data_IF_822727331873
#
_entry.id   IF_822727331873
#
_cell.length_a   1.000
_cell.length_b   1.000
_cell.length_c   1.000
_cell.angle_alpha   90.00
_cell.angle_beta   90.00
_cell.angle_gamma   90.00
#
_symmetry.space_group_name_H-M   'P 1'
#
loop_
_entity.id
_entity.type
_entity.pdbx_description
1 polymer ?
#
# COMPACT_ATOMS: atom_id res chain seq x y z
N UNK A 1 -18.89 -0.51 -8.70
CA UNK A 1 -19.61 -1.62 -9.01
C UNK A 1 -20.03 -1.22 -7.40
N UNK A 2 -21.00 -1.26 -6.51
CA UNK A 2 -21.65 -1.29 -5.32
C UNK A 2 -21.67 -2.97 -4.85
N UNK A 3 -21.22 -3.16 -3.48
CA UNK A 3 -20.95 -4.06 -2.71
C UNK A 3 -22.71 -3.95 -1.95
N UNK A 4 -22.99 -5.39 -0.95
CA UNK A 4 -24.25 -5.47 -0.40
C UNK A 4 -24.18 -4.42 0.71
N UNK A 5 -23.00 -3.69 0.91
CA UNK A 5 -23.44 -2.88 1.56
C UNK A 5 -23.43 -1.49 1.25
N UNK A 6 -23.69 -1.27 0.14
CA UNK A 6 -23.49 0.11 -0.48
C UNK A 6 -22.30 0.64 -0.94
N UNK A 7 -21.53 0.20 -0.53
CA UNK A 7 -20.35 0.75 -0.89
C UNK A 7 -19.70 0.49 -2.38
N UNK A 8 -19.41 1.65 -2.73
CA UNK A 8 -18.47 2.02 -4.17
C UNK A 8 -17.27 1.51 -4.49
N UNK A 9 -16.93 0.46 -4.61
CA UNK A 9 -15.79 -0.23 -5.04
C UNK A 9 -15.16 -0.18 -6.45
N UNK A 10 -14.24 0.77 -6.17
CA UNK A 10 -13.96 1.36 -7.61
C UNK A 10 -11.91 1.02 -7.34
N UNK A 11 -11.46 0.55 -6.69
CA UNK A 11 -9.76 1.04 -6.32
C UNK A 11 -9.91 -0.98 -6.32
N UNK A 12 -8.59 -1.14 -7.20
CA UNK A 12 -7.96 -2.84 -6.73
C UNK A 12 -6.67 -2.41 -6.69
N UNK A 13 -6.31 -3.25 -5.49
CA UNK A 13 -4.85 -3.47 -5.14
C UNK A 13 -4.27 -4.85 -5.70
N UNK A 14 -3.11 -4.59 -6.58
CA UNK A 14 -2.65 -5.83 -6.73
C UNK A 14 -1.33 -6.26 -6.63
N UNK A 15 -0.98 -7.21 -5.54
CA UNK A 15 0.47 -7.92 -5.40
C UNK A 15 1.31 -8.31 -6.46
N UNK A 16 2.20 -7.59 -6.80
CA UNK A 16 3.17 -8.24 -8.00
C UNK A 16 4.00 -9.57 -7.76
N UNK A 17 4.08 -9.25 -6.53
CA UNK A 17 5.70 -10.32 -5.20
C UNK A 17 5.44 -10.04 -4.25
N UNK A 18 5.86 -11.57 -3.96
CA UNK A 18 6.14 -11.69 -2.51
C UNK A 18 7.21 -11.57 -2.22
N UNK A 19 8.48 -11.25 -2.71
CA UNK A 19 9.88 -11.22 -2.77
C UNK A 19 9.79 -9.29 -2.62
N UNK A 20 10.83 -9.02 -1.63
CA UNK A 20 11.69 -7.94 -0.80
C UNK A 20 13.11 -7.65 -0.80
N UNK A 21 13.36 -7.13 -0.81
CA UNK A 21 15.35 -6.42 -0.90
C UNK A 21 15.01 -5.88 0.57
N UNK A 22 14.12 -6.00 1.37
CA UNK A 22 14.42 -5.30 2.88
C UNK A 22 13.77 -6.71 3.26
N UNK A 23 13.91 -6.62 5.30
CA UNK A 23 13.19 -7.53 5.88
C UNK A 23 12.83 -6.83 6.89
N UNK A 24 11.87 -5.82 6.78
CA UNK A 24 11.53 -5.35 8.15
C UNK A 24 11.13 -5.96 9.33
N UNK A 25 11.12 -5.34 10.58
CA UNK A 25 11.04 -6.10 11.61
C UNK A 25 9.43 -6.36 11.62
N UNK A 26 8.43 -5.94 11.24
CA UNK A 26 6.97 -5.29 11.49
C UNK A 26 6.47 -6.80 10.33
N UNK A 27 7.22 -7.22 9.29
CA UNK A 27 6.66 -7.25 8.12
C UNK A 27 7.31 -8.71 7.61
N UNK A 28 8.47 -9.15 7.99
CA UNK A 28 9.16 -10.68 8.11
C UNK A 28 9.50 -11.26 8.95
N UNK A 29 9.41 -12.17 9.61
CA UNK A 29 10.64 -13.12 10.24
C UNK A 29 11.96 -13.19 10.01
N UNK A 30 12.85 -12.83 10.93
CA UNK A 30 14.09 -12.96 10.82
C UNK A 30 14.85 -13.53 10.14
N UNK A 31 14.29 -15.33 9.95
CA UNK A 31 14.60 -16.33 9.37
C UNK A 31 14.03 -16.16 8.13
N UNK A 32 13.69 -15.14 7.42
CA UNK A 32 12.98 -15.55 6.38
C UNK A 32 14.33 -15.63 5.04
N UNK A 33 14.05 -16.29 4.55
CA UNK A 33 14.97 -16.94 3.43
C UNK A 33 14.14 -16.45 2.10
N UNK A 34 14.23 -15.26 1.46
CA UNK A 34 13.59 -15.19 0.47
C UNK A 34 13.63 -16.30 -1.41
N UNK A 35 13.22 -17.16 -1.43
CA UNK A 35 12.64 -17.75 -2.08
C UNK A 35 12.97 -16.95 -3.54
N UNK A 36 13.79 -17.96 -4.60
CA UNK A 36 14.16 -18.01 -6.04
C UNK A 36 12.90 -17.85 -6.29
N UNK A 37 12.03 -16.29 -6.85
CA UNK A 37 10.46 -16.40 -7.10
C UNK A 37 10.46 -17.33 -8.29
N UNK A 38 9.17 -18.39 -7.72
CA UNK A 38 8.64 -19.12 -9.16
C UNK A 38 7.72 -18.27 -9.70
N UNK A 39 8.07 -17.72 -10.81
CA UNK A 39 7.44 -17.17 -11.96
C UNK A 39 6.05 -17.81 -12.51
N UNK A 40 5.92 -18.91 -12.32
CA UNK A 40 4.59 -19.72 -12.57
C UNK A 40 4.00 -19.75 -11.83
N UNK A 41 4.56 -19.19 -10.82
CA UNK A 41 3.24 -19.45 -9.27
C UNK A 41 3.18 -17.87 -9.05
N UNK A 42 2.82 -16.91 -9.54
CA UNK A 42 3.28 -15.74 -9.55
C UNK A 42 1.98 -14.82 -10.76
N UNK A 43 1.28 -14.00 -10.85
CA UNK A 43 0.37 -13.18 -11.54
C UNK A 43 1.26 -12.88 -13.10
N UNK A 44 1.28 -13.23 -14.14
CA UNK A 44 2.33 -12.78 -15.36
C UNK A 44 2.09 -11.21 -15.41
N UNK A 45 2.68 -10.07 -16.34
CA UNK A 45 1.70 -9.35 -17.02
C UNK A 45 0.82 -9.41 -17.96
N UNK A 46 0.40 -10.60 -18.60
CA UNK A 46 -0.70 -10.63 -19.17
C UNK A 46 -1.65 -11.51 -18.15
N UNK A 47 -1.61 -11.71 -17.15
CA UNK A 47 -2.76 -11.99 -16.15
C UNK A 47 -3.07 -10.59 -15.24
N UNK A 48 -2.08 -9.58 -15.29
CA UNK A 48 -2.83 -8.35 -14.45
C UNK A 48 -2.97 -7.96 -15.46
N UNK A 49 -2.90 -7.62 -17.07
CA UNK A 49 -3.55 -6.95 -17.73
C UNK A 49 -5.04 -7.41 -18.33
N UNK A 50 -5.27 -9.07 -18.13
CA UNK A 50 -6.65 -9.16 -18.25
C UNK A 50 -7.99 -8.81 -17.01
N UNK A 51 -6.67 -9.19 -15.60
CA UNK A 51 -7.80 -9.11 -14.64
C UNK A 51 -8.10 -7.34 -14.47
N UNK A 52 -7.00 -6.14 -14.99
CA UNK A 52 -7.21 -4.55 -14.68
C UNK A 52 -8.49 -4.51 -15.84
N UNK A 53 -8.12 -4.99 -17.01
CA UNK A 53 -9.35 -4.93 -18.11
C UNK A 53 -10.97 -5.28 -17.95
N UNK A 54 -10.80 -6.34 -17.18
CA UNK A 54 -12.11 -6.76 -16.37
C UNK A 54 -12.99 -5.65 -15.71
N UNK A 55 -12.24 -5.27 -14.70
CA UNK A 55 -12.31 -4.29 -13.53
C UNK A 55 -12.64 -3.44 -13.94
N UNK A 56 -11.45 -2.49 -14.81
CA UNK A 56 -11.81 -1.50 -15.54
C UNK A 56 -13.83 -1.65 -15.98
N UNK A 57 -14.45 -2.56 -16.93
CA UNK A 57 -15.34 -2.28 -17.25
C UNK A 57 -16.31 -2.28 -16.23
N UNK A 58 -15.97 -3.11 -14.54
CA UNK A 58 -17.21 -2.34 -13.58
C UNK A 58 -16.68 -1.36 -12.75
N UNK A 59 -16.25 -0.59 -13.45
CA UNK A 59 -15.95 1.04 -12.87
C UNK A 59 -14.72 1.27 -11.86
N UNK A 60 -14.05 0.14 -11.80
CA UNK A 60 -12.84 0.36 -10.89
C UNK A 60 -11.87 1.41 -11.86
N UNK A 61 -12.05 2.59 -11.73
CA UNK A 61 -10.54 3.49 -12.29
C UNK A 61 -9.30 3.91 -11.27
N UNK A 62 -9.11 2.89 -10.66
CA UNK A 62 -7.92 3.02 -9.12
C UNK A 62 -7.28 1.79 -9.27
N UNK A 63 -6.14 2.02 -9.79
CA UNK A 63 -4.89 0.61 -9.49
C UNK A 63 -3.91 0.98 -8.52
N UNK A 64 -3.59 0.28 -7.75
CA UNK A 64 -2.12 0.14 -7.11
C UNK A 64 -1.76 -0.99 -7.40
N UNK A 65 -0.20 -0.88 -7.36
CA UNK A 65 0.59 -2.03 -7.35
C UNK A 65 1.54 -2.33 -6.20
N UNK A 66 1.41 -3.93 -5.48
CA UNK A 66 2.32 -3.35 -4.35
C UNK A 66 2.99 -4.97 -4.49
N UNK A 67 3.25 -5.54 -3.50
CA UNK A 67 4.02 -6.42 -3.23
C UNK A 67 4.69 -6.54 -1.96
N UNK A 68 5.78 -7.39 -1.75
CA UNK A 68 6.85 -7.41 -1.32
C UNK A 68 7.82 -6.38 -1.25
N UNK A 69 8.21 -5.91 -2.52
CA UNK A 69 8.73 -5.20 -3.45
C UNK A 69 8.12 -4.90 -5.22
N UNK A 70 7.53 -4.11 -5.43
CA UNK A 70 7.38 -4.37 -6.82
C UNK A 70 8.32 -3.97 -7.76
N UNK A 71 8.93 -2.52 -7.41
CA UNK A 71 9.93 -2.63 -8.09
C UNK A 71 11.17 -3.67 -8.55
N UNK A 72 11.56 -4.99 -7.42
CA UNK A 72 11.81 -5.98 -8.07
C UNK A 72 11.37 -6.66 -9.57
N UNK A 73 10.00 -6.49 -9.94
CA UNK A 73 9.17 -6.88 -10.99
C UNK A 73 10.36 -6.38 -12.13
N UNK A 74 11.25 -7.08 -13.15
CA UNK A 74 11.44 -6.77 -14.04
C UNK A 74 10.23 -5.80 -15.01
N UNK A 75 9.33 -6.57 -15.16
CA UNK A 75 8.22 -5.67 -16.20
C UNK A 75 7.24 -5.06 -15.36
N UNK A 76 7.84 -3.91 -14.14
CA UNK A 76 6.56 -3.49 -13.55
C UNK A 76 6.43 -2.23 -14.48
N UNK A 77 7.36 -1.72 -15.62
CA UNK A 77 7.30 -0.30 -16.17
C UNK A 77 6.33 -0.80 -17.45
N UNK A 78 5.95 -2.12 -17.94
CA UNK A 78 5.34 -2.56 -18.82
C UNK A 78 3.91 -3.08 -18.71
N UNK A 79 3.86 -3.14 -17.57
CA UNK A 79 2.58 -3.51 -16.39
C UNK A 79 2.26 -2.00 -16.26
N UNK A 80 2.58 -0.84 -15.86
CA UNK A 80 2.55 0.03 -15.56
C UNK A 80 1.87 0.91 -17.05
N UNK A 81 2.61 1.18 -18.42
CA UNK A 81 1.83 1.38 -19.71
C UNK A 81 0.84 0.60 -19.73
N UNK A 82 0.55 -0.49 -19.76
CA UNK A 82 -0.45 -1.53 -20.65
C UNK A 82 -1.46 -1.20 -19.42
N UNK A 83 -1.80 -1.28 -18.32
CA UNK A 83 -2.53 -1.01 -17.42
C UNK A 83 -3.39 0.86 -17.42
N UNK A 84 -2.51 1.77 -18.00
CA UNK A 84 -2.58 2.94 -19.14
C UNK A 84 -3.37 2.93 -20.50
N UNK A 85 -2.78 2.22 -21.06
CA UNK A 85 -3.37 1.61 -22.23
C UNK A 85 -4.65 1.15 -22.17
N UNK A 86 -4.99 0.21 -21.29
CA UNK A 86 -6.48 -0.29 -21.00
C UNK A 86 -6.85 0.78 -20.15
N UNK A 87 -7.13 2.19 -20.12
CA UNK A 87 -7.70 3.49 -20.01
C UNK A 87 -7.62 3.62 -18.63
N UNK A 88 -7.00 3.02 -17.60
CA UNK A 88 -6.82 3.04 -15.86
C UNK A 88 -6.20 5.25 -15.83
N UNK A 89 -6.49 5.99 -15.31
CA UNK A 89 -5.81 7.27 -15.27
C UNK A 89 -5.16 7.05 -13.61
N UNK A 90 -5.53 6.49 -12.75
CA UNK A 90 -5.02 6.81 -11.37
C UNK A 90 -4.23 5.29 -11.26
N UNK A 91 -3.03 5.45 -11.52
CA UNK A 91 -2.17 4.55 -10.93
C UNK A 91 -1.38 4.53 -10.16
N UNK A 92 -1.16 3.90 -9.29
CA UNK A 92 -0.23 4.53 -7.83
C UNK A 92 0.77 2.95 -7.62
N UNK A 93 1.94 3.41 -7.54
CA UNK A 93 2.38 2.14 -6.65
C UNK A 93 2.81 2.18 -5.24
N UNK A 94 3.26 1.33 -4.27
CA UNK A 94 3.43 1.33 -3.07
C UNK A 94 5.01 0.52 -2.99
N UNK A 95 5.89 1.35 -2.64
CA UNK A 95 7.71 0.75 -2.73
C UNK A 95 8.25 1.25 -1.36
N UNK A 96 9.15 0.43 -0.96
CA UNK A 96 10.31 0.76 -0.12
C UNK A 96 11.27 1.56 -0.16
N UNK A 97 11.26 2.29 -1.27
CA UNK A 97 11.93 3.01 -2.20
C UNK A 97 13.56 2.93 -2.43
N UNK A 98 14.24 1.93 -2.74
CA UNK A 98 15.66 1.21 -2.19
C UNK A 98 15.82 1.37 -4.21
N UNK A 99 14.89 1.39 -4.96
CA UNK A 99 14.66 0.87 -6.36
C UNK A 99 14.28 2.06 -6.90
N UNK A 100 14.01 3.34 -6.37
CA UNK A 100 13.00 3.76 -6.94
C UNK A 100 13.56 5.00 -8.13
N UNK A 101 14.75 5.60 -7.53
CA UNK A 101 15.51 6.32 -8.18
C UNK A 101 15.95 5.90 -9.79
N UNK A 102 16.17 4.75 -9.64
CA UNK A 102 16.57 3.39 -11.23
C UNK A 102 15.26 3.65 -11.96
N UNK A 103 14.15 4.12 -11.48
CA UNK A 103 13.18 3.99 -12.26
C UNK A 103 12.10 4.63 -12.03
N UNK A 104 12.30 5.64 -11.78
CA UNK A 104 10.89 6.66 -11.64
C UNK A 104 10.72 7.25 -13.03
N UNK A 105 11.94 7.51 -13.71
CA UNK A 105 11.56 8.05 -15.17
C UNK A 105 10.90 7.28 -15.87
N UNK A 106 11.18 6.17 -15.84
CA UNK A 106 10.50 5.16 -17.32
C UNK A 106 9.25 5.04 -16.51
N UNK A 107 8.85 4.94 -15.09
CA UNK A 107 7.34 4.74 -14.72
C UNK A 107 6.74 5.96 -14.77
N UNK A 108 7.16 7.24 -15.08
CA UNK A 108 6.46 8.55 -15.38
C UNK A 108 5.83 8.04 -16.75
N UNK A 109 6.76 8.01 -17.67
CA UNK A 109 6.85 8.04 -19.04
C UNK A 109 5.77 6.54 -19.22
N UNK A 110 5.51 5.87 -18.59
CA UNK A 110 4.59 4.82 -18.64
C UNK A 110 3.24 5.41 -18.10
N UNK A 111 3.43 6.19 -17.90
CA UNK A 111 1.87 6.96 -17.47
C UNK A 111 1.46 6.93 -15.68
N UNK A 112 2.71 6.15 -14.78
CA UNK A 112 2.62 6.70 -13.31
C UNK A 112 1.96 7.73 -12.50
N UNK A 113 0.72 7.77 -11.87
CA UNK A 113 0.02 8.84 -11.69
C UNK A 113 0.72 9.72 -10.30
N UNK A 114 1.30 8.28 -9.11
CA UNK A 114 2.02 8.86 -8.04
C UNK A 114 2.39 7.34 -7.41
N UNK A 115 3.26 7.75 -6.18
CA UNK A 115 3.54 6.87 -5.67
C UNK A 115 3.59 6.49 -3.93
N UNK A 116 3.49 6.01 -3.07
CA UNK A 116 3.47 5.84 -1.69
C UNK A 116 4.95 5.00 -1.56
N UNK A 117 5.87 5.80 -0.59
CA UNK A 117 7.12 5.08 -0.05
C UNK A 117 7.08 5.16 1.05
N UNK A 118 7.12 3.70 1.45
CA UNK A 118 7.14 3.15 2.96
C UNK A 118 8.81 3.67 3.63
N UNK A 119 8.59 4.55 4.62
CA UNK A 119 9.95 5.27 5.10
C UNK A 119 9.46 5.46 6.76
N UNK A 120 9.88 4.88 7.21
CA UNK A 120 9.58 4.82 9.01
C UNK A 120 10.72 5.65 9.93
N UNK A 121 11.38 6.27 9.21
CA UNK A 121 12.47 7.07 10.13
C UNK A 121 13.44 7.91 9.22
N UNK A 122 13.68 9.01 9.52
CA UNK A 122 14.99 9.22 8.88
C UNK A 122 16.78 9.52 9.22
N UNK A 123 16.34 8.82 10.57
CA UNK A 123 18.22 8.30 11.02
C UNK A 123 18.55 7.18 10.88
N UNK A 124 19.63 7.44 10.32
CA UNK A 124 20.38 6.02 9.24
C UNK A 124 20.58 4.95 10.07
N UNK A 125 20.59 5.32 11.18
CA UNK A 125 20.56 3.48 12.30
C UNK A 125 19.85 3.05 12.11
N UNK A 126 18.91 3.71 12.75
CA UNK A 126 17.64 3.35 13.04
C UNK A 126 16.68 2.89 11.78
N UNK A 127 16.77 3.49 10.78
CA UNK A 127 16.08 2.52 9.62
C UNK A 127 17.10 1.49 8.88
N UNK A 128 18.14 1.03 9.03
CA UNK A 128 19.12 0.28 9.26
C UNK A 128 18.57 -1.28 10.17
N UNK A 129 18.47 -0.68 11.29
CA UNK A 129 17.79 -1.74 12.29
C UNK A 129 16.39 -2.07 12.17
N UNK A 130 15.09 -0.87 11.88
CA UNK A 130 14.13 -1.35 11.51
C UNK A 130 13.95 -2.61 10.02
N UNK A 131 15.07 -1.92 8.67
CA UNK A 131 14.65 -2.25 7.61
C UNK A 131 16.02 -3.73 7.23
N UNK A 132 16.14 -4.56 8.43
CA UNK A 132 17.97 -5.30 8.45
C UNK A 132 18.77 -5.36 7.45
N UNK A 133 19.12 -3.44 7.13
CA UNK A 133 20.09 -3.70 6.13
C UNK A 133 19.64 -2.87 4.89
N UNK A 134 19.03 -1.77 5.23
CA UNK A 134 18.58 -1.09 4.03
C UNK A 134 19.29 0.11 4.23
N UNK A 135 19.66 1.03 3.27
CA UNK A 135 20.35 2.52 2.87
C UNK A 135 19.54 3.15 2.53
N UNK A 136 18.98 4.49 4.11
CA UNK A 136 18.41 5.22 3.35
C UNK A 136 18.21 6.06 2.44
N UNK A 137 19.54 6.61 2.02
CA UNK A 137 20.22 7.97 1.17
C UNK A 137 19.54 7.33 -0.13
N UNK A 138 19.34 5.68 -0.24
CA UNK A 138 18.47 5.43 -1.42
C UNK A 138 17.20 5.84 -1.76
N UNK A 139 16.59 5.71 -0.27
CA UNK A 139 15.40 6.17 -0.19
C UNK A 139 14.80 7.62 -0.66
N UNK A 140 15.78 8.48 -0.19
CA UNK A 140 15.54 9.82 -0.43
C UNK A 140 16.21 10.45 -1.74
N UNK A 141 17.19 9.85 -2.00
CA UNK A 141 17.12 9.86 -3.63
C UNK A 141 16.26 9.82 -4.39
N UNK A 142 15.53 8.94 -4.34
CA UNK A 142 14.21 7.90 -4.82
C UNK A 142 13.20 9.22 -4.72
N UNK A 143 12.81 9.83 -3.43
CA UNK A 143 11.75 10.47 -2.84
C UNK A 143 12.14 11.83 -3.95
N UNK A 144 13.43 11.96 -4.22
CA UNK A 144 14.05 13.28 -4.30
C UNK A 144 13.43 13.54 -6.17
N UNK A 145 14.13 12.62 -6.57
CA UNK A 145 13.96 12.80 -7.92
C UNK A 145 12.66 11.84 -8.52
N UNK A 146 11.54 11.57 -7.84
CA UNK A 146 10.00 10.99 -7.75
C UNK A 146 9.34 12.86 -8.11
N UNK A 147 9.60 13.63 -6.57
CA UNK A 147 9.30 14.93 -6.56
C UNK A 147 9.90 16.19 -8.26
N UNK A 148 11.30 15.78 -8.36
CA UNK A 148 11.41 16.45 -9.29
C UNK A 148 10.68 16.54 -10.78
N UNK A 149 10.40 14.90 -10.81
CA UNK A 149 9.37 14.03 -12.26
C UNK A 149 7.97 14.88 -12.26
N UNK A 150 7.56 15.56 -11.08
CA UNK A 150 6.10 16.37 -10.54
C UNK A 150 5.53 14.93 -10.50
N UNK A 151 5.77 14.21 -9.65
CA UNK A 151 4.50 12.87 -9.26
C UNK A 151 4.26 13.18 -7.98
N UNK A 152 3.13 13.15 -7.76
CA UNK A 152 2.68 13.02 -6.39
C UNK A 152 2.82 11.88 -4.83
N UNK A 153 3.96 12.53 -4.55
CA UNK A 153 4.64 11.82 -3.60
C UNK A 153 4.24 11.40 -2.20
N UNK A 154 3.58 10.23 -1.30
CA UNK A 154 3.04 10.26 -0.31
C UNK A 154 4.04 9.03 0.81
N UNK A 155 4.49 9.80 1.51
CA UNK A 155 5.49 9.09 2.53
C UNK A 155 4.30 8.00 3.51
N UNK A 156 4.42 7.05 3.60
CA UNK A 156 3.82 5.39 5.11
C UNK A 156 4.73 5.55 5.76
N UNK A 157 4.51 5.82 7.00
CA UNK A 157 5.14 5.59 8.40
C UNK A 157 3.85 4.79 8.98
N UNK A 158 4.54 3.81 10.05
CA UNK A 158 4.33 3.21 10.96
C UNK A 158 5.45 3.10 11.76
N UNK A 159 4.69 3.86 13.40
CA UNK A 159 5.14 3.85 14.37
C UNK A 159 4.92 2.89 15.19
N UNK A 160 6.22 2.69 15.89
CA UNK A 160 6.11 1.03 16.48
C UNK A 160 7.03 2.36 18.10
N UNK A 161 6.24 1.68 19.01
CA UNK A 161 6.51 2.17 20.51
C UNK A 161 7.84 1.64 20.83
N UNK A 162 9.28 2.29 21.35
CA UNK A 162 10.08 2.33 21.73
C UNK A 162 11.24 1.65 20.83
N UNK A 163 11.03 2.06 19.83
CA UNK A 163 11.30 1.93 18.57
C UNK A 163 12.16 2.91 17.71
N UNK A 164 10.71 3.83 17.08
CA UNK A 164 11.31 5.08 16.22
C UNK A 164 10.16 5.74 16.23
N UNK A 165 9.75 6.22 17.63
CA UNK A 165 8.70 6.90 18.14
C UNK A 165 9.52 8.94 18.46
N UNK A 166 10.42 8.88 18.45
CA UNK A 166 11.05 10.15 17.96
C UNK A 166 11.28 10.79 16.47
N UNK A 167 11.32 9.31 15.51
CA UNK A 167 11.17 9.72 14.18
C UNK A 167 9.74 10.80 13.50
N UNK A 168 8.60 10.70 14.30
CA UNK A 168 7.36 11.41 14.26
C UNK A 168 7.10 12.96 13.54
N UNK A 169 8.54 13.52 14.89
CA UNK A 169 8.41 14.73 14.41
C UNK A 169 9.20 14.94 13.47
N UNK A 170 10.46 14.29 13.16
CA UNK A 170 11.40 14.48 11.46
C UNK A 170 10.59 13.98 10.41
N UNK A 171 10.03 12.92 9.78
CA UNK A 171 8.99 12.78 9.13
C UNK A 171 7.67 13.58 8.87
N UNK A 172 7.21 13.91 9.63
CA UNK A 172 6.10 15.52 9.83
C UNK A 172 7.36 16.63 9.31
N UNK A 173 8.28 17.17 9.53
CA UNK A 173 8.73 17.98 8.97
C UNK A 173 9.24 17.76 7.19
N UNK A 174 9.29 17.32 7.05
CA UNK A 174 9.17 17.06 5.48
C UNK A 174 8.10 17.50 4.56
N UNK A 175 7.02 17.73 5.20
CA UNK A 175 5.87 18.11 4.65
C UNK A 175 5.89 19.90 4.52
N UNK A 176 7.28 20.40 5.60
CA UNK A 176 7.38 21.90 5.80
C UNK A 176 8.46 22.37 4.45
N UNK A 177 8.76 21.33 4.17
CA UNK A 177 10.42 21.37 2.84
C UNK A 177 9.91 21.27 1.22
N UNK A 178 8.87 20.31 1.61
CA UNK A 178 8.45 19.19 -0.21
C UNK A 178 7.14 19.26 0.16
N UNK A 179 6.73 19.12 -1.53
CA UNK A 179 5.33 19.38 -1.81
C UNK A 179 4.93 17.59 -1.72
N UNK A 180 4.35 17.50 -0.48
CA UNK A 180 4.47 15.65 -0.02
C UNK A 180 3.75 15.55 0.93
N UNK A 181 2.96 14.23 0.88
CA UNK A 181 2.29 13.94 2.10
C UNK A 181 2.72 13.26 2.78
N UNK A 182 2.55 13.01 4.50
CA UNK A 182 3.15 12.48 5.41
C UNK A 182 1.81 11.45 6.25
N UNK A 183 1.85 10.39 5.94
CA UNK A 183 0.96 9.65 6.58
C UNK A 183 1.56 8.47 7.65
N UNK A 184 1.03 9.19 8.54
CA UNK A 184 1.01 8.17 9.82
C UNK A 184 -0.25 6.57 9.76
N UNK A 185 0.47 5.38 9.74
CA UNK A 185 -0.59 3.88 9.74
C UNK A 185 -0.31 3.62 10.71
N UNK A 186 -1.05 3.36 11.77
CA UNK A 186 -1.33 1.96 12.90
C UNK A 186 -1.39 1.09 12.68
N UNK A 187 -0.13 0.52 13.15
CA UNK A 187 0.75 -0.90 13.21
C UNK A 187 -0.97 -1.81 13.29
N UNK A 188 -0.82 -2.84 12.30
CA UNK A 188 -2.18 -3.89 12.08
C UNK A 188 -1.50 -4.77 12.49
N UNK A 189 -2.34 -5.95 13.49
CA UNK A 189 -2.16 -7.04 14.12
C UNK A 189 -1.93 -8.34 13.01
N UNK A 190 -0.59 -8.03 12.14
CA UNK A 190 -0.92 -8.90 10.80
C UNK A 190 0.04 -9.72 10.80
N UNK A 191 0.24 -11.20 10.70
CA UNK A 191 1.94 -11.51 10.74
C UNK A 191 2.78 -10.77 11.61
N UNK A 192 3.87 -10.61 11.29
CA UNK A 192 4.85 -10.42 12.99
C UNK A 192 4.48 -8.55 13.01
N UNK A 193 3.96 -8.24 12.48
CA UNK A 193 2.63 -6.90 13.29
C UNK A 193 2.16 -7.38 14.56
N UNK A 194 1.96 -8.62 15.12
CA UNK A 194 1.34 -8.89 16.18
C UNK A 194 2.63 -8.98 17.28
N UNK A 195 4.09 -8.72 16.95
CA UNK A 195 4.91 -9.14 18.16
C UNK A 195 5.06 -7.41 18.60
N UNK A 196 4.52 -6.61 17.93
CA UNK A 196 5.04 -4.80 18.36
C UNK A 196 3.43 -4.19 18.56
N UNK A 197 4.13 -3.47 19.50
CA UNK A 197 2.90 -2.20 19.96
C UNK A 197 3.25 -0.95 19.34
N UNK A 198 1.77 -0.80 18.11
CA UNK A 198 2.14 0.52 17.24
C UNK A 198 1.66 1.94 18.40
N UNK A 199 1.62 2.51 18.05
CA UNK A 199 1.87 4.42 19.04
C UNK A 199 0.28 4.44 18.32
N UNK A 200 -1.07 4.92 18.90
CA UNK A 200 -2.25 5.62 18.48
C UNK A 200 -2.46 6.90 17.49
N UNK A 201 -2.56 7.41 16.03
CA UNK A 201 -2.68 7.92 15.94
C UNK A 201 -3.11 9.43 16.25
N UNK A 202 -4.21 9.39 17.29
CA UNK A 202 -4.33 10.11 18.33
C UNK A 202 -3.03 10.85 19.11
N UNK A 203 -2.25 9.99 19.58
CA UNK A 203 -0.85 10.50 20.44
C UNK A 203 -0.38 11.05 19.56
N UNK A 204 0.02 10.41 18.51
CA UNK A 204 0.95 11.46 17.10
C UNK A 204 0.76 12.67 16.96
N UNK A 205 -1.31 12.69 17.03
CA UNK A 205 -1.92 13.95 16.19
C UNK A 205 -1.89 15.20 17.44
N UNK A 206 -1.92 14.74 18.79
CA UNK A 206 -1.08 15.72 19.52
C UNK A 206 -0.06 15.93 19.97
N UNK A 207 0.58 15.14 19.71
CA UNK A 207 2.44 15.54 19.55
C UNK A 207 3.00 16.58 18.84
N UNK A 208 2.15 16.39 17.29
CA UNK A 208 2.26 17.54 16.46
C UNK A 208 1.45 18.61 16.46
N UNK A 209 0.79 18.28 16.96
CA UNK A 209 -0.39 19.60 17.73
C UNK A 209 0.48 20.51 18.93
N UNK A 210 1.20 20.24 19.80
CA UNK A 210 1.92 20.57 20.52
C UNK A 210 3.47 21.15 20.00
N UNK A 211 3.81 20.24 18.70
CA UNK A 211 5.30 20.84 18.32
C UNK A 211 4.96 21.79 17.29
N UNK A 212 3.99 21.67 16.40
CA UNK A 212 3.79 22.55 15.21
C UNK A 212 2.45 23.54 14.92
N UNK A 213 1.51 23.30 16.04
CA UNK A 213 0.33 23.22 15.63
C UNK A 213 -0.33 23.10 13.99
N UNK A 214 -1.43 22.55 13.99
CA UNK A 214 -2.30 23.05 12.86
C UNK A 214 -3.07 24.04 12.30
N UNK A 215 -2.91 23.90 11.09
CA UNK A 215 -3.29 25.57 10.35
C UNK A 215 -4.88 25.11 10.71
N UNK A 216 -5.30 26.21 11.29
CA UNK A 216 -7.11 26.59 11.94
C UNK A 216 -8.06 26.06 10.25
N UNK A 217 -9.22 25.54 10.55
CA UNK A 217 -9.88 25.32 9.50
C UNK A 217 -9.66 24.09 8.48
N UNK A 218 -8.20 23.74 8.32
CA UNK A 218 -7.98 22.92 7.40
C UNK A 218 -8.32 21.36 8.03
N UNK A 219 -8.82 20.32 7.26
CA UNK A 219 -9.24 19.26 7.31
C UNK A 219 -9.72 18.88 5.85
N UNK A 220 -9.36 17.59 5.43
CA UNK A 220 -10.02 16.46 4.33
C UNK A 220 -9.82 14.96 4.88
N UNK A 221 -10.70 14.76 4.35
CA UNK A 221 -10.88 12.86 3.98
C UNK A 221 -10.60 12.80 2.33
N UNK A 222 -9.56 12.03 2.45
CA UNK A 222 -9.24 11.34 1.07
C UNK A 222 -9.35 10.22 1.54
N UNK A 223 -10.74 9.60 0.88
CA UNK A 223 -10.46 7.80 0.95
C UNK A 223 -10.42 7.20 2.65
N UNK A 224 -9.18 6.69 3.51
CA UNK A 224 -10.05 6.50 4.22
C UNK A 224 -8.30 7.11 5.15
N UNK A 225 -7.96 8.26 4.81
CA UNK A 225 -7.13 9.44 5.45
C UNK A 225 -7.70 10.19 5.87
N UNK A 226 -7.90 11.11 6.97
CA UNK A 226 -7.70 12.28 7.88
C UNK A 226 -6.58 12.93 7.67
N UNK A 227 -6.56 13.91 6.76
CA UNK A 227 -5.34 14.94 6.20
C UNK A 227 -5.41 16.48 7.33
N UNK A 228 -4.58 16.76 7.49
CA UNK A 228 -4.24 17.97 8.41
C UNK A 228 -3.11 18.73 7.89
N UNK A 229 -3.15 19.85 7.99
CA UNK A 229 -1.39 21.03 7.63
C UNK A 229 -1.28 21.28 9.05
N UNK A 230 -0.28 21.56 8.56
CA UNK A 230 0.96 22.24 9.86
C UNK A 230 1.09 23.85 9.59
N UNK A 231 1.03 24.26 10.56
CA UNK A 231 1.31 26.02 9.94
C UNK A 231 2.58 26.28 9.42
N UNK A 232 2.13 26.60 8.66
CA UNK A 232 3.29 26.63 7.44
C UNK A 232 4.18 25.46 6.01
N UNK A 233 3.55 24.67 6.47
CA UNK A 233 3.42 23.09 5.96
C UNK A 233 3.20 23.71 4.14
N UNK A 234 3.90 22.92 3.50
CA UNK A 234 3.84 22.76 1.98
C UNK A 234 2.48 21.66 1.53
N UNK A 235 2.92 20.56 2.24
CA UNK A 235 2.65 19.23 1.82
C UNK A 235 1.53 19.05 3.35
N UNK A 236 1.01 18.21 3.72
CA UNK A 236 -0.38 17.45 4.54
C UNK A 236 0.27 16.32 5.88
N UNK A 237 -0.11 16.36 6.80
CA UNK A 237 -0.02 15.09 7.56
C UNK A 237 -1.06 14.58 7.35
N UNK A 238 -1.45 13.27 7.15
CA UNK A 238 -2.21 11.89 6.96
C UNK A 238 -2.29 10.92 8.43
N UNK A 239 -3.42 10.84 9.26
CA UNK A 239 -3.44 9.43 9.66
C UNK A 239 -4.87 8.65 9.00
N UNK A 240 -4.34 7.38 9.02
CA UNK A 240 -4.74 6.09 8.73
C UNK A 240 -5.00 5.38 9.88
N UNK A 241 -6.15 5.08 10.86
CA UNK A 241 -6.34 4.80 11.85
C UNK A 241 -7.60 3.47 11.62
N UNK A 242 -6.56 2.16 10.73
CA UNK A 242 -7.85 1.36 10.79
C UNK A 242 -8.15 0.14 12.14
N UNK A 243 -7.35 0.14 12.86
CA UNK A 243 -7.76 -0.02 14.67
C UNK A 243 -8.77 0.57 15.54
N UNK A 244 -8.13 1.97 15.80
CA UNK A 244 -8.92 3.03 16.74
C UNK A 244 -9.71 3.64 16.01
N UNK A 245 -9.85 4.05 14.31
CA UNK A 245 -11.21 4.43 13.96
C UNK A 245 -11.52 3.83 12.43
N UNK A 246 -11.86 2.94 13.06
CA UNK A 246 -12.92 1.61 11.54
C UNK A 246 -13.47 2.46 10.57
N UNK A 247 -12.83 2.71 9.44
CA UNK A 247 -13.15 3.26 8.29
C UNK A 247 -14.27 2.02 6.88
N UNK A 248 -14.71 0.67 7.50
CA UNK A 248 -15.14 -0.42 7.03
C UNK A 248 -15.96 0.06 6.35
N UNK A 249 -17.08 1.24 6.55
CA UNK A 249 -18.12 1.89 6.26
C UNK A 249 -17.82 2.80 4.81
N UNK A 250 -16.89 3.04 4.55
CA UNK A 250 -16.28 3.71 3.27
C UNK A 250 -14.85 3.23 2.57
N UNK A 251 -15.21 1.77 2.80
CA UNK A 251 -13.77 0.96 1.95
C UNK A 251 -13.83 0.96 0.57
N UNK A 252 -13.60 0.87 -0.13
CA UNK A 252 -13.88 0.90 -2.06
C UNK A 252 -12.47 0.28 -2.11
N UNK A 253 -12.00 -1.08 -0.93
CA UNK A 253 -10.96 -1.42 -1.90
C UNK A 253 -11.14 -2.94 -2.16
N UNK A 254 -10.78 -3.79 -3.07
CA UNK A 254 -10.96 -5.37 -3.28
C UNK A 254 -9.49 -5.72 -3.66
N UNK A 255 -8.77 -6.29 -3.47
CA UNK A 255 -7.11 -6.55 -3.45
C UNK A 255 -7.09 -8.28 -4.11
N UNK A 256 -6.14 -8.24 -4.95
CA UNK A 256 -5.18 -9.41 -5.04
C UNK A 256 -3.87 -9.83 -4.87
N UNK A 257 -3.61 -11.14 -4.21
CA UNK A 257 -2.38 -11.16 -3.96
C UNK A 257 -1.54 -11.64 -5.31
N UNK A 258 -0.18 -11.91 -5.04
CA UNK A 258 0.92 -12.30 -6.45
C UNK A 258 0.66 -13.40 -6.77
N UNK A 259 0.45 -14.33 -6.07
CA UNK A 259 -0.31 -16.00 -6.48
C UNK A 259 -1.77 -15.83 -7.11
N UNK A 260 -2.73 -15.08 -7.30
CA UNK A 260 -3.79 -14.40 -7.55
C UNK A 260 -4.87 -14.95 -6.87
N UNK A 261 -4.64 -14.90 -5.19
CA UNK A 261 -5.82 -15.21 -4.62
C UNK A 261 -6.78 -13.34 -4.06
N UNK A 262 -8.05 -13.98 -4.77
CA UNK A 262 -8.60 -12.73 -4.31
C UNK A 262 -8.62 -12.64 -2.95
N UNK A 263 -8.67 -11.17 -1.93
CA UNK A 263 -8.86 -10.86 -0.88
C UNK A 263 -9.68 -9.72 -0.97
N UNK A 264 -11.25 -10.00 -0.76
CA UNK A 264 -12.29 -9.04 -0.02
C UNK A 264 -12.05 -8.14 1.22
N UNK A 265 -11.13 -8.52 1.93
CA UNK A 265 -10.45 -7.66 3.40
C UNK A 265 -8.87 -8.05 3.47
N UNK A 266 -8.18 -7.10 3.68
CA UNK A 266 -7.03 -7.06 4.61
C UNK A 266 -6.84 -8.56 5.48
N UNK A 267 -7.67 -8.36 6.31
CA UNK A 267 -7.95 -9.32 7.89
C UNK A 267 -8.57 -10.69 7.67
N UNK A 268 -8.83 -10.88 6.39
CA UNK A 268 -10.02 -12.30 5.87
C UNK A 268 -8.73 -12.89 4.98
N UNK A 269 -8.82 -14.48 4.59
CA UNK A 269 -8.16 -14.99 3.97
C UNK A 269 -9.19 -15.05 2.38
N UNK A 270 -8.51 -14.94 1.45
CA UNK A 270 -8.40 -15.52 -0.16
C UNK A 270 -8.77 -16.68 0.08
N UNK A 271 -10.00 -17.05 -0.54
CA UNK A 271 -10.89 -18.23 -0.82
C UNK A 271 -10.77 -18.47 -2.44
N UNK A 272 -11.01 -17.38 -3.14
CA UNK A 272 -11.11 -17.94 -4.68
C UNK A 272 -9.40 -17.30 -5.27
N UNK A 273 -8.98 -18.41 -6.20
CA UNK A 273 -7.79 -18.25 -6.98
C UNK A 273 -8.20 -17.90 -8.33
N UNK A 274 -7.71 -16.71 -8.38
CA UNK A 274 -8.19 -15.93 -10.68
C UNK A 274 -7.32 -16.71 -11.16
N UNK A 275 -5.92 -16.47 -10.51
CA UNK A 275 -5.03 -17.11 -11.76
C UNK A 275 -5.41 -18.83 -12.42
N UNK A 276 -6.03 -19.60 -11.50
CA UNK A 276 -6.14 -20.49 -11.93
C UNK A 276 -7.49 -20.33 -13.24
N UNK A 277 -8.01 -19.77 -13.23
CA UNK A 277 -9.22 -19.75 -14.21
C UNK A 277 -8.52 -18.66 -15.33
N UNK A 278 -7.37 -18.02 -15.05
CA UNK A 278 -6.72 -17.05 -16.40
C UNK A 278 -5.87 -18.78 -16.61
N UNK A 279 -5.09 -18.82 -16.45
CA UNK A 279 -4.38 -20.32 -16.91
C UNK A 279 -4.78 -21.15 -17.51
N UNK A 280 -6.12 -21.54 -17.65
CA UNK A 280 -6.86 -22.46 -18.01
C UNK A 280 -8.10 -21.69 -19.48
N UNK A 281 -7.54 -20.71 -19.02
CA UNK A 281 -7.72 -19.58 -20.38
C UNK A 281 -9.24 -18.80 -20.40
N UNK A 282 -9.75 -18.97 -19.45
CA UNK A 282 -10.80 -17.57 -18.66
C UNK A 282 -11.15 -16.65 -19.46
N UNK A 283 -11.71 -16.27 -20.30
CA UNK A 283 -12.35 -15.43 -20.93
C UNK A 283 -12.55 -14.22 -19.83
N UNK A 284 -12.66 -12.88 -20.93
CA UNK A 284 -13.09 -11.86 -19.98
C UNK A 284 -14.25 -11.45 -18.67
N UNK A 285 -15.14 -11.87 -19.33
CA UNK A 285 -16.42 -11.87 -18.57
C UNK A 285 -16.66 -13.24 -17.64
N UNK A 286 -15.92 -14.16 -17.81
CA UNK A 286 -15.67 -14.68 -16.44
C UNK A 286 -15.06 -14.32 -15.76
N UNK A 287 -14.02 -13.46 -15.81
CA UNK A 287 -13.09 -13.41 -14.81
C UNK A 287 -13.68 -11.55 -14.14
N UNK A 288 -14.36 -11.15 -14.55
CA UNK A 288 -15.57 -10.12 -14.49
C UNK A 288 -16.84 -10.65 -13.49
N UNK A 289 -17.39 -11.62 -13.50
CA UNK A 289 -18.23 -12.58 -12.91
C UNK A 289 -17.31 -12.75 -11.92
N UNK A 290 -16.26 -13.33 -11.64
CA UNK A 290 -15.54 -13.91 -10.35
C UNK A 290 -15.34 -12.71 -9.73
N UNK A 291 -14.84 -11.38 -10.33
CA UNK A 291 -14.68 -10.20 -9.52
C UNK A 291 -15.62 -9.62 -8.33
N UNK A 292 -16.95 -9.67 -9.70
CA UNK A 292 -18.40 -9.61 -9.19
C UNK A 292 -18.66 -10.01 -7.89
N UNK A 293 -18.79 -11.38 -7.81
CA UNK A 293 -18.96 -12.26 -6.98
C UNK A 293 -18.22 -11.90 -5.38
N UNK A 294 -17.16 -11.80 -5.94
CA UNK A 294 -15.90 -11.78 -4.54
C UNK A 294 -16.57 -10.31 -3.87
N UNK A 295 -16.50 -9.44 -4.78
CA UNK A 295 -17.00 -7.84 -4.11
C UNK A 295 -18.17 -7.89 -3.80
N UNK A 296 -19.34 -8.65 -3.84
CA UNK A 296 -20.46 -8.58 -3.37
C UNK A 296 -20.40 -9.03 -1.77
N UNK A 297 -19.74 -10.41 -1.40
CA UNK A 297 -19.11 -11.19 -0.46
C UNK A 297 -18.28 -10.26 0.69
N UNK A 298 -17.82 -9.14 0.14
CA UNK A 298 -17.14 -8.12 1.11
C UNK A 298 -17.58 -8.01 2.54
N UNK A 299 -17.04 -8.32 3.55
CA UNK A 299 -17.39 -8.06 4.90
C UNK A 299 -18.21 -6.69 5.38
N UNK A 300 -19.20 -6.72 6.05
CA UNK A 300 -19.66 -5.48 6.79
C UNK A 300 -18.34 -4.69 7.59
N UNK A 301 -17.30 -5.04 8.12
CA UNK A 301 -16.08 -4.69 8.80
C UNK A 301 -15.49 -5.59 9.10
N UNK A 302 -13.86 -5.53 9.15
CA UNK A 302 -13.20 -6.30 9.50
C UNK A 302 -13.35 -6.58 10.86
N UNK A 303 -12.45 -7.43 11.12
CA UNK A 303 -12.53 -8.73 12.43
C UNK A 303 -11.71 -8.66 13.50
N UNK A 304 -10.09 -7.65 13.29
CA UNK A 304 -9.16 -7.50 14.13
C UNK A 304 -9.44 -7.86 15.80
N UNK A 305 -8.66 -7.96 16.22
CA UNK A 305 -9.02 -8.40 17.48
C UNK A 305 -9.84 -9.30 18.24
N UNK A 306 -10.86 -9.80 17.10
CA UNK A 306 -11.79 -11.27 17.49
C UNK A 306 -11.01 -12.45 16.98
N UNK A 307 -11.63 -13.45 17.44
CA UNK A 307 -11.49 -14.38 17.48
C UNK A 307 -12.33 -14.95 15.99
N UNK A 308 -11.48 -15.59 14.92
CA UNK A 308 -12.14 -15.95 13.67
C UNK A 308 -11.20 -16.97 13.00
N UNK A 309 -11.94 -17.68 12.82
CA UNK A 309 -11.59 -19.12 11.89
C UNK A 309 -10.74 -18.20 10.83
N UNK A 310 -11.01 -17.60 10.04
CA UNK A 310 -11.01 -16.71 8.85
C UNK A 310 -9.71 -15.67 8.64
N UNK A 311 -9.24 -15.80 9.60
CA UNK A 311 -8.27 -14.37 10.04
C UNK A 311 -7.13 -14.73 9.09
N UNK A 312 -6.18 -13.96 9.31
CA UNK A 312 -5.10 -14.04 7.74
C UNK A 312 -4.31 -14.21 8.68
N UNK A 313 -3.02 -15.30 8.52
CA UNK A 313 -1.90 -15.59 8.59
C UNK A 313 -0.81 -15.59 8.63
N UNK A 314 -0.95 -14.98 6.95
CA UNK A 314 -0.25 -15.13 6.04
C UNK A 314 1.01 -13.45 6.34
N UNK A 315 1.92 -13.34 6.43
CA UNK A 315 3.16 -11.87 6.42
C UNK A 315 2.38 -11.11 5.44
N UNK A 316 2.75 -9.66 5.95
CA UNK A 316 2.26 -8.96 5.11
C UNK A 316 2.90 -8.64 3.37
N UNK A 317 4.04 -8.71 3.00
CA UNK A 317 4.87 -8.96 1.82
C UNK A 317 3.52 -10.13 1.08
N UNK A 318 3.09 -11.47 1.69
CA UNK A 318 2.57 -12.49 0.89
C UNK A 318 0.62 -11.43 0.40
N UNK A 319 0.43 -10.50 1.35
CA UNK A 319 -0.90 -10.17 1.18
C UNK A 319 -0.96 -8.92 0.39
N UNK A 320 -0.04 -8.27 0.22
CA UNK A 320 0.42 -6.96 -0.58
C UNK A 320 -0.13 -5.71 0.13
N UNK A 321 0.87 -5.15 1.05
CA UNK A 321 0.74 -4.18 2.29
C UNK A 321 0.46 -2.99 1.39
#
# INVERSE_FOLDING_TARGET
MKDNYGRDINYLRISLTENCNLKCIYCLPEDFISKKCDETKILSEENVLSIVTAAKEMGINKIRLTGGEPLLRKDIVSIVSGIKKAGIDEIYITTNGILLSEKIKSLCEAGLSGINVSLDTLDEKQFREITRGGKISKVLDGIEKACENGLKVKINSVIIKEINEDAVKTLAELTLKKDLDVRFIELMPVGQGRKFTGIKNEDIYNLLQNLFQFQEGFFEIKGVTKYYKLKKSIGKVGFISPINSCFCDTCNKIRITSDGNIKRCLNINGHINIKKYLDEGADKETIKNILQNEILKKPEKHLFGKENNDEEMKNMNQIGG
#
